data_IF_106673998101
#
_entry.id   IF_106673998101
#
_cell.length_a   1.000
_cell.length_b   1.000
_cell.length_c   1.000
_cell.angle_alpha   90.00
_cell.angle_beta   90.00
_cell.angle_gamma   90.00
#
_symmetry.space_group_name_H-M   'P 1'
#
loop_
_entity.id
_entity.type
_entity.pdbx_description
1 polymer ?
#
# COMPACT_ATOMS: atom_id res chain seq x y z
N UNK A 1 -25.46 9.16 0.35
CA UNK A 1 -24.01 9.32 -0.42
C UNK A 1 -23.10 9.10 0.45
N UNK A 2 -23.31 9.84 1.68
CA UNK A 2 -21.65 9.73 2.24
C UNK A 2 -21.67 8.56 3.25
N UNK A 3 -22.85 7.86 3.86
CA UNK A 3 -22.83 6.21 4.46
C UNK A 3 -22.61 5.27 3.15
N UNK A 4 -23.10 5.45 1.98
CA UNK A 4 -22.25 4.83 0.86
C UNK A 4 -21.11 4.83 0.32
N UNK A 5 -19.88 5.83 0.72
CA UNK A 5 -18.86 6.41 0.58
C UNK A 5 -18.21 5.72 1.82
N UNK A 6 -18.23 5.54 2.92
CA UNK A 6 -18.05 4.84 3.94
C UNK A 6 -18.00 3.14 4.06
N UNK A 7 -19.28 2.70 3.61
CA UNK A 7 -19.48 1.62 3.60
C UNK A 7 -18.77 0.79 2.36
N UNK A 8 -18.56 1.77 1.25
CA UNK A 8 -17.36 1.14 0.07
C UNK A 8 -16.30 1.41 0.71
N UNK A 9 -15.65 2.22 1.41
CA UNK A 9 -14.27 1.77 1.97
C UNK A 9 -13.95 0.82 2.92
N UNK A 10 -15.11 1.00 3.43
CA UNK A 10 -15.01 -0.36 4.84
C UNK A 10 -15.12 -1.85 4.13
N UNK A 11 -16.13 -1.93 3.05
CA UNK A 11 -16.12 -2.97 2.24
C UNK A 11 -15.21 -3.82 1.68
N UNK A 12 -14.20 -2.37 0.57
CA UNK A 12 -12.79 -2.71 -0.22
C UNK A 12 -12.02 -3.19 0.96
N UNK A 13 -11.81 -2.52 2.55
CA UNK A 13 -10.91 -2.42 3.24
C UNK A 13 -11.26 -4.38 3.68
N UNK A 14 -12.07 -4.66 4.12
CA UNK A 14 -12.13 -5.95 4.22
C UNK A 14 -11.95 -7.29 3.59
N UNK A 15 -12.68 -6.52 2.08
CA UNK A 15 -12.51 -7.77 1.07
C UNK A 15 -11.04 -7.56 0.89
N UNK A 16 -9.84 -6.68 0.65
CA UNK A 16 -8.76 -6.66 1.04
C UNK A 16 -7.48 -7.12 1.88
N UNK A 17 -8.48 -7.06 2.92
CA UNK A 17 -7.57 -8.07 4.24
C UNK A 17 -7.67 -9.32 4.38
N UNK A 18 -8.93 -9.71 3.49
CA UNK A 18 -9.42 -10.90 3.87
C UNK A 18 -8.48 -11.70 2.11
N UNK A 19 -8.38 -11.07 1.10
CA UNK A 19 -7.58 -11.25 -0.10
C UNK A 19 -6.06 -11.57 0.63
N UNK A 20 -5.63 -10.52 1.40
CA UNK A 20 -4.32 -10.53 2.22
C UNK A 20 -4.37 -11.47 2.56
N UNK A 21 -4.74 -11.75 3.66
CA UNK A 21 -5.24 -13.35 4.97
C UNK A 21 -5.68 -14.50 4.18
N UNK A 22 -6.25 -15.02 3.24
CA UNK A 22 -6.63 -16.14 3.27
C UNK A 22 -5.97 -16.80 1.58
N UNK A 23 -4.80 -16.00 1.40
CA UNK A 23 -4.07 -16.36 -0.23
C UNK A 23 -4.98 -17.16 -0.72
N UNK A 24 -6.38 -16.97 -1.15
CA UNK A 24 -6.71 -18.02 -2.45
C UNK A 24 -6.36 -18.09 -3.23
N UNK A 25 -5.41 -17.35 -4.40
CA UNK A 25 -4.95 -18.13 -5.47
C UNK A 25 -3.10 -17.70 -5.49
N UNK A 26 -3.09 -18.97 -4.45
CA UNK A 26 -1.61 -18.89 -4.27
C UNK A 26 -1.13 -19.28 -5.17
N UNK A 27 1.06 -19.32 -5.60
CA UNK A 27 1.36 -20.29 -6.48
C UNK A 27 1.35 -21.70 -6.12
N UNK A 28 0.89 -22.33 -7.34
CA UNK A 28 1.88 -23.75 -6.94
C UNK A 28 3.04 -24.13 -6.54
N UNK A 29 3.05 -25.25 -6.25
CA UNK A 29 3.78 -25.59 -5.52
C UNK A 29 5.31 -25.73 -6.62
N UNK A 30 7.05 -25.04 -5.92
CA UNK A 30 7.51 -24.87 -6.83
C UNK A 30 8.21 -26.28 -7.24
N UNK A 31 8.56 -26.10 -8.77
CA UNK A 31 9.31 -27.10 -9.53
C UNK A 31 10.93 -26.85 -9.38
N UNK A 32 11.04 -25.75 -8.99
CA UNK A 32 12.68 -24.91 -9.32
C UNK A 32 13.06 -24.94 -8.25
N UNK A 33 14.51 -25.18 -7.79
CA UNK A 33 15.86 -24.50 -6.86
C UNK A 33 15.46 -23.07 -6.53
N UNK A 34 14.57 -22.00 -7.67
CA UNK A 34 15.13 -20.86 -7.34
C UNK A 34 13.80 -20.32 -7.02
N UNK A 35 12.27 -21.24 -6.38
CA UNK A 35 11.04 -20.70 -6.75
C UNK A 35 11.01 -20.62 -5.27
N UNK A 36 11.64 -21.10 -3.78
CA UNK A 36 11.55 -20.17 -2.73
C UNK A 36 12.17 -18.90 -2.61
N UNK A 37 12.86 -18.59 -3.12
CA UNK A 37 13.39 -17.13 -3.09
C UNK A 37 12.76 -16.12 -4.34
N UNK A 38 12.15 -16.64 -5.21
CA UNK A 38 11.24 -15.88 -5.87
C UNK A 38 10.13 -15.38 -4.83
N UNK A 39 9.44 -16.30 -4.64
CA UNK A 39 8.61 -16.71 -3.66
C UNK A 39 8.18 -15.64 -2.37
N UNK A 40 9.32 -15.65 -1.55
CA UNK A 40 9.64 -15.23 -0.76
C UNK A 40 10.16 -13.29 -0.82
N UNK A 41 10.68 -12.67 -1.90
CA UNK A 41 10.58 -11.70 -2.49
C UNK A 41 9.03 -11.44 -3.17
N UNK A 42 8.10 -11.79 -3.62
CA UNK A 42 7.14 -12.04 -3.90
C UNK A 42 5.91 -11.24 -2.64
N UNK A 43 6.21 -12.37 -1.59
CA UNK A 43 5.55 -12.38 0.16
C UNK A 43 5.90 -11.07 0.61
N UNK A 44 7.54 -10.19 0.11
CA UNK A 44 7.97 -9.77 0.90
C UNK A 44 7.27 -8.04 0.17
N UNK A 45 6.94 -8.43 -1.08
CA UNK A 45 6.35 -7.03 -1.90
C UNK A 45 4.94 -6.72 -1.46
N UNK A 46 4.02 -7.63 -1.23
CA UNK A 46 2.65 -8.16 -1.32
C UNK A 46 2.59 -7.71 0.13
N UNK A 47 3.39 -7.81 0.83
CA UNK A 47 2.93 -7.57 2.69
C UNK A 47 3.21 -5.88 2.76
N UNK A 48 4.25 -5.50 1.81
CA UNK A 48 4.32 -4.30 1.63
C UNK A 48 3.79 -3.08 1.37
N UNK A 49 3.15 -3.76 0.01
CA UNK A 49 1.96 -2.91 -0.80
C UNK A 49 1.06 -3.01 -0.17
N UNK A 50 -0.04 -4.49 0.61
CA UNK A 50 -0.99 -4.70 0.85
C UNK A 50 -1.41 -3.65 2.44
N UNK A 51 0.13 -3.77 3.28
CA UNK A 51 -0.18 -3.00 4.16
C UNK A 51 -0.39 -1.22 3.75
N UNK A 52 0.47 -0.58 3.12
CA UNK A 52 0.26 0.22 2.38
C UNK A 52 -1.17 0.84 2.15
N UNK A 53 -1.60 -0.28 1.32
CA UNK A 53 -3.12 -0.04 1.01
C UNK A 53 -3.86 -0.06 1.56
N UNK A 54 -4.03 -0.95 2.99
CA UNK A 54 -4.68 -0.69 4.16
C UNK A 54 -4.55 0.61 4.99
N UNK A 55 -3.26 0.95 5.33
CA UNK A 55 -3.30 2.33 5.49
C UNK A 55 -3.69 3.63 4.82
N UNK A 56 -3.31 3.35 3.49
CA UNK A 56 -4.09 4.46 2.88
C UNK A 56 -6.07 4.61 3.21
N UNK A 57 -6.74 3.03 3.02
CA UNK A 57 -8.03 3.06 3.53
C UNK A 57 -8.54 3.92 4.52
N UNK A 58 -7.55 3.40 6.19
CA UNK A 58 -8.18 3.96 7.26
C UNK A 58 -7.53 5.33 6.73
N UNK A 59 -6.43 6.06 6.61
CA UNK A 59 -6.27 7.16 6.46
C UNK A 59 -7.68 7.71 5.87
N UNK A 60 -7.74 7.67 4.65
CA UNK A 60 -9.38 8.67 4.14
C UNK A 60 -10.46 8.08 4.63
N UNK A 61 -10.75 6.92 5.42
CA UNK A 61 -12.03 6.57 6.37
C UNK A 61 -12.28 7.98 7.85
N UNK A 62 -10.65 7.96 8.18
CA UNK A 62 -10.19 8.94 9.08
C UNK A 62 -10.62 10.65 8.76
N UNK A 63 -10.36 10.47 7.65
CA UNK A 63 -10.40 12.11 7.11
C UNK A 63 -12.24 12.56 6.71
N UNK A 64 -12.65 11.28 6.27
CA UNK A 64 -14.28 11.37 6.12
C UNK A 64 -14.87 11.68 7.29
N UNK A 65 -14.49 10.36 8.66
CA UNK A 65 -15.20 11.07 10.05
C UNK A 65 -14.26 12.02 10.66
N UNK A 66 -13.02 12.93 10.82
CA UNK A 66 -12.46 14.26 11.27
C UNK A 66 -13.55 15.00 10.17
N UNK A 67 -13.71 15.30 8.63
CA UNK A 67 -14.43 15.96 8.05
C UNK A 67 -15.99 15.95 8.99
N UNK A 68 -16.51 15.36 9.36
CA UNK A 68 -17.61 15.24 10.37
C UNK A 68 -18.13 16.26 11.36
N UNK A 69 -16.78 15.87 12.59
CA UNK A 69 -16.51 16.92 13.72
C UNK A 69 -16.35 18.32 13.42
N UNK A 70 -16.08 18.77 12.24
CA UNK A 70 -16.30 20.07 12.06
C UNK A 70 -17.84 20.67 11.17
N UNK A 71 -18.14 19.68 10.63
CA UNK A 71 -19.77 20.05 10.19
C UNK A 71 -20.89 20.19 10.57
N UNK A 72 -20.85 20.31 12.13
CA UNK A 72 -22.03 20.88 13.49
C UNK A 72 -22.29 22.32 13.24
N UNK A 73 -21.40 22.88 12.38
CA UNK A 73 -21.67 24.48 12.26
C UNK A 73 -22.82 24.63 10.86
N UNK A 74 -23.93 25.69 11.48
CA UNK A 74 -24.91 25.91 10.60
C UNK A 74 -24.09 26.24 9.39
N UNK A 75 -25.42 25.73 8.28
CA UNK A 75 -24.83 25.87 6.78
C UNK A 75 -24.90 27.34 6.47
N UNK A 76 -23.72 27.88 6.31
CA UNK A 76 -23.80 29.14 5.91
C UNK A 76 -22.05 29.52 6.12
N UNK A 77 -22.06 30.26 4.98
CA UNK A 77 -20.43 30.88 4.97
C UNK A 77 -18.99 30.18 5.62
N UNK A 78 -18.34 29.24 5.26
CA UNK A 78 -16.75 29.52 5.06
C UNK A 78 -16.52 28.87 3.91
N UNK A 79 -16.19 29.49 2.69
CA UNK A 79 -15.25 28.75 1.25
C UNK A 79 -14.27 27.90 2.19
N UNK A 80 -14.25 26.86 0.99
CA UNK A 80 -12.93 25.53 1.43
C UNK A 80 -11.40 26.60 1.55
N UNK A 81 -11.50 26.57 2.99
CA UNK A 81 -10.21 26.96 2.45
C UNK A 81 -8.98 26.40 2.48
N UNK A 82 -8.59 26.27 1.53
CA UNK A 82 -7.68 25.53 0.96
C UNK A 82 -6.45 25.44 1.21
N UNK A 83 -5.72 24.70 2.57
CA UNK A 83 -5.12 24.71 2.56
C UNK A 83 -3.73 25.18 1.77
N UNK A 84 -2.93 25.96 2.60
CA UNK A 84 -1.41 25.81 1.50
C UNK A 84 -0.46 24.59 1.62
N UNK A 85 -0.12 23.92 0.60
CA UNK A 85 0.29 22.78 0.75
C UNK A 85 1.68 22.54 2.07
N UNK A 86 1.69 21.72 3.08
CA UNK A 86 2.36 21.52 3.67
C UNK A 86 3.62 20.93 3.11
N UNK A 87 4.85 21.56 3.26
CA UNK A 87 6.06 20.95 2.18
C UNK A 87 6.25 20.08 2.54
N UNK A 88 6.60 20.24 4.12
CA UNK A 88 6.99 19.17 5.16
C UNK A 88 6.25 17.53 5.10
N UNK A 89 4.79 17.75 4.61
CA UNK A 89 3.56 16.71 4.61
C UNK A 89 4.13 15.53 3.22
N UNK A 90 4.51 17.12 2.18
CA UNK A 90 4.57 16.70 -0.11
C UNK A 90 6.04 15.94 0.19
N UNK A 91 7.37 16.54 1.36
CA UNK A 91 8.58 15.78 0.96
C UNK A 91 8.52 14.43 2.02
N UNK A 92 7.99 14.47 3.07
CA UNK A 92 7.89 13.19 3.89
C UNK A 92 7.17 12.25 3.34
N UNK A 93 5.94 12.14 2.32
CA UNK A 93 5.10 10.72 1.55
C UNK A 93 5.86 10.85 0.33
N UNK A 94 6.88 11.30 -0.25
CA UNK A 94 7.92 11.46 -1.44
C UNK A 94 8.48 10.73 -1.18
N UNK A 95 9.51 10.95 -0.02
CA UNK A 95 10.39 10.42 0.78
C UNK A 95 10.31 8.67 0.95
N UNK A 96 9.08 8.76 1.40
CA UNK A 96 8.55 7.19 1.94
C UNK A 96 8.55 6.67 0.37
N UNK A 97 7.78 7.13 -0.30
CA UNK A 97 7.42 6.38 -1.81
C UNK A 97 8.68 6.34 -2.22
N UNK A 98 9.99 6.65 -1.91
CA UNK A 98 11.03 6.52 -2.63
C UNK A 98 11.75 5.52 -1.82
N UNK A 99 11.58 5.44 -0.73
CA UNK A 99 12.52 4.65 0.60
C UNK A 99 12.14 3.16 0.02
N UNK A 100 10.42 2.91 -0.37
CA UNK A 100 9.57 1.72 -0.30
C UNK A 100 9.82 1.22 -1.59
N UNK A 101 10.04 2.10 -2.81
CA UNK A 101 10.38 1.89 -3.98
C UNK A 101 11.79 1.53 -3.96
N UNK A 102 12.85 1.91 -3.55
CA UNK A 102 14.46 1.68 -3.87
C UNK A 102 14.73 0.94 -2.99
N UNK A 103 13.95 0.45 -1.58
CA UNK A 103 13.88 -1.25 -0.73
C UNK A 103 13.59 -2.30 -1.79
N UNK A 104 12.50 -2.01 -2.43
CA UNK A 104 12.09 -3.12 -3.41
C UNK A 104 12.83 -3.43 -4.19
N UNK A 105 13.34 -2.41 -5.43
CA UNK A 105 14.43 -2.80 -6.33
C UNK A 105 15.56 -3.11 -5.54
N UNK A 106 16.19 -2.65 -4.37
CA UNK A 106 17.34 -3.67 -4.03
C UNK A 106 17.44 -4.95 -4.04
N UNK A 107 15.90 -5.17 -2.91
CA UNK A 107 15.71 -6.55 -2.64
C UNK A 107 15.80 -7.54 -3.57
N UNK A 108 15.47 -6.98 -5.11
CA UNK A 108 14.95 -7.71 -6.30
C UNK A 108 16.84 -7.54 -6.75
N UNK A 109 17.24 -6.71 -6.94
CA UNK A 109 18.76 -6.68 -7.57
C UNK A 109 19.77 -7.92 -6.83
N UNK A 110 19.72 -7.93 -5.49
CA UNK A 110 20.31 -9.02 -4.86
C UNK A 110 19.83 -10.41 -5.32
N UNK A 111 18.38 -11.07 -5.70
CA UNK A 111 17.92 -12.03 -6.23
C UNK A 111 18.38 -11.95 -7.61
N UNK A 112 18.45 -11.38 -8.58
CA UNK A 112 18.47 -11.33 -9.98
C UNK A 112 20.22 -11.35 -10.32
N UNK A 113 20.96 -10.75 -9.40
CA UNK A 113 22.22 -11.15 -9.50
C UNK A 113 22.65 -12.53 -8.79
N UNK A 114 21.96 -12.96 -8.07
CA UNK A 114 22.35 -14.87 -7.60
C UNK A 114 22.08 -15.87 -8.86
N UNK A 115 20.93 -15.36 -9.48
CA UNK A 115 20.90 -16.14 -10.24
C UNK A 115 21.94 -16.19 -11.96
N UNK A 116 22.03 -14.66 -11.80
CA UNK A 116 22.96 -14.74 -13.19
C UNK A 116 24.62 -14.91 -13.00
N UNK A 117 24.94 -14.95 -11.49
CA UNK A 117 25.80 -15.42 -11.42
C UNK A 117 26.17 -16.45 -11.71
N UNK A 118 25.30 -17.40 -11.14
CA UNK A 118 25.25 -19.26 -11.01
C UNK A 118 24.79 -19.61 -12.87
N UNK A 119 24.32 -18.80 -13.87
CA UNK A 119 24.07 -18.88 -15.03
C UNK A 119 25.93 -18.55 -15.66
N UNK A 120 26.43 -18.44 -15.01
CA UNK A 120 28.13 -17.63 -15.43
C UNK A 120 29.32 -18.48 -15.40
N UNK A 121 28.92 -20.06 -16.01
CA UNK A 121 30.24 -20.58 -16.29
C UNK A 121 29.83 -21.79 -17.45
N UNK A 122 30.94 -21.88 -18.50
CA UNK A 122 31.77 -20.86 -19.23
C UNK A 122 31.57 -20.78 -20.66
#
# INVERSE_FOLDING_TARGET
MRIALLLTILGVLLMSVWLFVVHPWWFPAGVSAHAPAMDHQFTVAFGILGGLFIAGQLLLAFVIFRARAHNGAPSGSKAPRFPRGDWRFEAAWTIATTCIFFGLSLAGGKLWSQIRLHDAEP
#
